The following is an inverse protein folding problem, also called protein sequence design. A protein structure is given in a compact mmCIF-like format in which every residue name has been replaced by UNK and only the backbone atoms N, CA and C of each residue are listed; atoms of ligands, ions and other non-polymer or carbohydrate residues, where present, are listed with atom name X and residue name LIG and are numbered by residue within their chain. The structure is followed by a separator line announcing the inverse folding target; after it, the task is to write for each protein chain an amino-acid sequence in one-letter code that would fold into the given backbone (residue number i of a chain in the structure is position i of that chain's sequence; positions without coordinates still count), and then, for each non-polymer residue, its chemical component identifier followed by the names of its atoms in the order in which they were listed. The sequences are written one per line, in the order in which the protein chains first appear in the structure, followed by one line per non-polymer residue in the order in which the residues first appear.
data_IF_388661598334
#
_entry.id   IF_388661598334
#
_cell.length_a   1.000
_cell.length_b   1.000
_cell.length_c   1.000
_cell.angle_alpha   90.00
_cell.angle_beta   90.00
_cell.angle_gamma   90.00
#
_symmetry.space_group_name_H-M   'P 1'
#
loop_
_entity.id
_entity.type
_entity.pdbx_description
1 polymer ?
#
# COMPACT_ATOMS: atom_id res chain seq x y z
N UNK A 1 -8.41 13.71 -18.34
CA UNK A 1 -7.90 13.50 -18.47
C UNK A 1 -7.94 13.78 -18.09
N UNK A 2 -8.01 13.83 -18.00
CA UNK A 2 -7.59 14.19 -17.91
C UNK A 2 -7.72 13.50 -16.98
N UNK A 3 -7.38 13.51 -17.39
CA UNK A 3 -7.24 13.64 -16.49
C UNK A 3 -7.11 13.37 -15.44
N UNK A 4 -6.38 14.66 -15.64
CA UNK A 4 -7.62 14.75 -15.15
C UNK A 4 -8.03 12.87 -14.75
N UNK A 5 -7.85 12.42 -14.97
CA UNK A 5 -8.45 10.93 -15.21
C UNK A 5 -7.85 10.34 -14.53
N UNK A 6 -7.34 10.50 -12.86
CA UNK A 6 -6.48 9.37 -12.38
C UNK A 6 -7.61 8.19 -11.81
N UNK A 7 -8.08 7.54 -11.96
CA UNK A 7 -8.56 6.49 -12.00
C UNK A 7 -8.86 5.84 -10.05
N UNK A 8 -6.97 5.67 -10.34
CA UNK A 8 -6.77 5.11 -9.03
C UNK A 8 -5.25 5.36 -8.49
N UNK A 9 -5.29 5.76 -7.38
CA UNK A 9 -3.61 5.85 -6.78
C UNK A 9 -3.22 4.91 -6.02
N UNK A 10 -2.05 4.39 -5.96
CA UNK A 10 -1.20 3.18 -4.93
C UNK A 10 -0.44 4.19 -4.24
N UNK A 11 -0.45 4.02 -2.82
CA UNK A 11 0.26 4.33 -2.26
C UNK A 11 1.45 3.60 -1.45
N UNK A 12 2.48 3.77 -1.48
CA UNK A 12 3.39 2.95 -0.37
C UNK A 12 3.18 3.35 1.04
N UNK A 13 2.40 3.34 1.23
CA UNK A 13 1.70 3.74 2.69
C UNK A 13 0.26 2.58 3.28
N UNK A 14 -0.04 2.63 4.57
CA UNK A 14 -1.33 2.29 5.17
C UNK A 14 -2.52 3.57 4.66
N UNK A 15 -3.65 2.57 4.59
CA UNK A 15 -5.12 3.38 4.33
C UNK A 15 -5.32 2.83 6.12
N UNK A 16 -6.56 2.75 5.88
CA UNK A 16 -7.59 1.94 6.93
C UNK A 16 -6.33 1.01 8.01
N UNK A 17 -5.97 0.73 7.74
CA UNK A 17 -4.60 -0.45 8.56
C UNK A 17 -4.01 1.04 9.01
N UNK A 18 -4.30 1.71 10.11
CA UNK A 18 -4.17 3.01 10.77
C UNK A 18 -4.66 3.10 12.29
N UNK A 19 -4.30 3.33 13.25
CA UNK A 19 -4.54 3.56 14.53
C UNK A 19 -5.85 4.07 14.68
N UNK A 20 -6.16 5.05 13.89
CA UNK A 20 -7.01 6.15 13.54
C UNK A 20 -7.58 5.81 12.48
N UNK A 21 -7.61 4.31 11.67
CA UNK A 21 -8.05 3.86 10.30
C UNK A 21 -7.96 5.50 9.51
N UNK A 22 -7.00 6.05 9.16
CA UNK A 22 -6.69 7.16 8.61
C UNK A 22 -5.50 7.20 7.99
N UNK A 23 -4.27 6.46 7.38
CA UNK A 23 -3.00 6.95 7.37
C UNK A 23 -2.87 7.70 6.36
N UNK A 24 -1.78 8.00 5.75
CA UNK A 24 -1.20 8.81 4.70
C UNK A 24 -1.90 8.10 3.06
N UNK A 25 -2.27 6.92 3.04
CA UNK A 25 -2.86 7.16 1.78
C UNK A 25 -4.23 6.94 2.05
N UNK A 26 -4.90 7.02 3.20
CA UNK A 26 -6.49 7.32 2.78
C UNK A 26 -6.46 8.96 3.31
N UNK A 27 -5.53 9.84 3.58
CA UNK A 27 -5.22 11.25 3.98
C UNK A 27 -5.08 11.65 2.99
N UNK A 28 -3.86 11.22 2.06
CA UNK A 28 -3.88 11.96 0.58
C UNK A 28 -4.46 11.66 -0.52
N UNK A 29 -5.28 10.56 -0.01
CA UNK A 29 -6.55 10.44 -1.19
C UNK A 29 -7.86 11.39 -1.18
N UNK A 30 -8.03 11.29 -0.14
CA UNK A 30 -9.09 12.58 0.16
C UNK A 30 -8.54 13.88 0.27
N UNK A 31 -7.38 14.62 -0.03
CA UNK A 31 -7.19 15.47 -0.17
C UNK A 31 -6.70 15.74 -1.90
N UNK A 32 -6.21 14.58 -2.50
CA UNK A 32 -6.86 14.81 -3.69
C UNK A 32 -8.18 14.27 -4.27
N UNK A 33 -8.70 13.90 -3.85
CA UNK A 33 -9.94 13.36 -4.22
C UNK A 33 -9.89 12.36 -5.10
N UNK A 34 -9.32 11.52 -5.03
CA UNK A 34 -8.64 10.16 -5.78
C UNK A 34 -9.13 8.86 -5.50
N UNK A 35 -9.71 7.97 -5.74
CA UNK A 35 -9.43 6.72 -4.96
C UNK A 35 -8.15 6.52 -5.04
N UNK A 36 -7.74 5.71 -4.12
CA UNK A 36 -6.29 5.03 -3.49
C UNK A 36 -6.44 4.25 -2.49
N UNK A 37 -5.22 3.23 -2.65
CA UNK A 37 -5.36 1.92 -2.24
C UNK A 37 -3.55 2.31 -1.29
N UNK A 38 -3.79 1.84 -0.28
CA UNK A 38 -2.43 1.44 0.48
C UNK A 38 -1.70 0.33 0.64
N UNK A 39 -0.64 0.58 0.18
CA UNK A 39 0.40 -1.01 0.32
C UNK A 39 1.87 -0.62 1.07
N UNK A 40 1.94 -1.24 2.40
CA UNK A 40 3.01 -1.48 3.24
C UNK A 40 3.38 -2.93 3.16
N UNK A 41 4.55 -2.82 3.90
CA UNK A 41 5.74 -3.73 3.78
C UNK A 41 5.55 -4.39 5.13
N UNK A 42 4.62 -3.98 6.47
CA UNK A 42 4.59 -4.26 7.49
C UNK A 42 3.17 -3.80 8.04
N UNK A 43 2.95 -3.97 8.80
CA UNK A 43 1.79 -4.08 9.69
C UNK A 43 1.81 -3.10 10.65
N UNK A 44 1.12 -1.72 10.42
CA UNK A 44 1.15 -0.75 11.85
C UNK A 44 0.44 -1.50 12.77
N UNK A 45 -0.96 -1.82 12.83
CA UNK A 45 -2.10 -1.83 13.87
C UNK A 45 -2.51 -3.44 13.29
N UNK A 46 -3.35 -4.04 14.33
CA UNK A 46 -4.01 -5.23 13.83
C UNK A 46 -2.31 -6.88 14.20
N UNK A 47 -3.22 -7.77 13.79
CA UNK A 47 -2.92 -8.95 13.38
C UNK A 47 -3.45 -9.76 12.48
N UNK A 48 -2.10 -10.58 12.02
CA UNK A 48 -2.96 -11.54 10.83
C UNK A 48 -2.83 -13.17 11.15
N UNK A 49 -3.52 -14.06 10.95
CA UNK A 49 -3.65 -15.55 11.25
C UNK A 49 -2.49 -15.69 10.60
N UNK A 50 -2.20 -17.42 10.36
CA UNK A 50 -1.10 -17.94 9.63
C UNK A 50 -1.81 -17.51 7.98
N UNK A 51 -0.54 -17.23 7.48
CA UNK A 51 -0.66 -16.78 5.96
C UNK A 51 0.12 -17.90 5.28
N UNK A 52 -0.35 -19.28 4.11
CA UNK A 52 0.05 -19.61 3.53
C UNK A 52 1.26 -19.23 2.78
N UNK A 53 2.43 -19.98 2.58
CA UNK A 53 3.30 -19.62 1.75
C UNK A 53 3.19 -19.49 0.30
N UNK A 54 2.33 -20.18 -0.39
CA UNK A 54 1.80 -20.61 -1.59
C UNK A 54 1.39 -18.75 -2.25
N UNK A 55 1.70 -18.47 -3.80
CA UNK A 55 1.62 -16.71 -4.33
C UNK A 55 0.10 -16.88 -4.26
N UNK A 56 -0.93 -15.55 -3.89
CA UNK A 56 -1.53 -14.79 -3.50
C UNK A 56 -2.51 -15.73 -2.79
N UNK A 57 -2.21 -16.21 -1.57
CA UNK A 57 -2.38 -16.26 -0.55
C UNK A 57 -3.13 -15.08 0.28
N UNK A 58 -3.81 -14.96 1.07
CA UNK A 58 -4.40 -13.69 1.46
C UNK A 58 -5.21 -13.92 2.93
N UNK A 59 -5.27 -13.29 3.83
CA UNK A 59 -5.40 -12.98 5.05
C UNK A 59 -6.08 -12.22 5.67
N UNK A 60 -6.89 -11.53 6.50
CA UNK A 60 -7.37 -10.74 6.72
C UNK A 60 -6.70 -9.99 8.27
N UNK A 61 -6.11 -8.71 8.01
CA UNK A 61 -5.64 -8.15 9.34
C UNK A 61 -6.57 -7.27 9.80
N UNK A 62 -6.38 -8.31 11.26
CA UNK A 62 -7.65 -7.47 12.26
C UNK A 62 -7.21 -7.14 13.11
N UNK A 63 -7.94 -5.52 13.90
CA UNK A 63 -7.52 -5.02 14.97
C UNK A 63 -9.08 -5.41 15.75
N UNK A 64 -9.00 -6.01 17.24
CA UNK A 64 -10.06 -6.25 17.21
C UNK A 64 -11.15 -6.71 16.64
N UNK A 65 -12.11 -6.39 16.68
CA UNK A 65 -13.11 -6.97 15.46
C UNK A 65 -13.36 -6.52 14.35
N UNK A 66 -12.51 -5.62 13.71
CA UNK A 66 -12.52 -5.01 12.40
C UNK A 66 -11.33 -5.47 11.60
N UNK A 67 -11.64 -5.79 10.19
CA UNK A 67 -10.83 -6.06 9.02
C UNK A 67 -10.35 -4.83 9.27
N UNK A 68 -9.30 -4.31 9.29
CA UNK A 68 -8.52 -3.35 8.53
C UNK A 68 -7.55 -3.60 7.27
N UNK A 69 -7.82 -4.68 6.82
CA UNK A 69 -6.67 -4.59 5.69
C UNK A 69 -6.69 -6.29 5.28
N UNK A 70 -5.66 -6.45 4.27
CA UNK A 70 -5.45 -7.96 3.82
C UNK A 70 -4.04 -8.06 3.70
N UNK A 71 -3.22 -8.81 4.84
CA UNK A 71 -1.76 -9.38 4.09
C UNK A 71 -2.03 -10.76 2.74
N UNK A 72 -1.34 -9.98 1.66
CA UNK A 72 -1.05 -10.88 0.53
C UNK A 72 0.10 -11.54 0.68
N UNK A 73 0.17 -12.96 0.25
CA UNK A 73 1.73 -13.13 -0.02
C UNK A 73 2.08 -13.09 -1.76
N UNK A 74 1.96 -12.04 -2.43
CA UNK A 74 2.46 -11.85 -3.42
C UNK A 74 3.73 -12.47 -4.47
N UNK A 75 4.59 -13.29 -3.03
CA UNK A 75 5.31 -14.13 -4.62
C UNK A 75 5.45 -15.56 -2.97
N UNK A 76 5.49 -16.42 -3.99
CA UNK A 76 5.82 -18.18 -3.11
C UNK A 76 6.89 -17.56 -2.05
N UNK A 77 6.64 -18.01 -0.66
CA UNK A 77 7.29 -17.93 -0.08
C UNK A 77 8.55 -16.92 0.49
N UNK A 78 7.81 -15.85 0.22
CA UNK A 78 8.66 -14.70 0.30
C UNK A 78 7.27 -13.53 1.12
N UNK A 79 7.83 -12.89 1.71
CA UNK A 79 7.22 -12.35 2.61
C UNK A 79 6.19 -11.34 2.24
N UNK A 80 5.63 -11.09 3.02
CA UNK A 80 3.44 -10.70 2.31
C UNK A 80 3.56 -9.31 2.43
N UNK A 81 2.94 -8.61 1.46
CA UNK A 81 2.50 -7.05 1.68
C UNK A 81 0.92 -6.98 2.18
N UNK A 82 0.84 -5.95 2.88
CA UNK A 82 0.02 -5.36 3.47
C UNK A 82 -0.81 -4.40 2.62
N UNK A 83 -2.43 -4.95 2.74
CA UNK A 83 -3.15 -3.85 1.44
C UNK A 83 -4.47 -3.49 2.51
N UNK A 84 -4.38 -2.28 2.27
CA UNK A 84 -5.56 -1.52 2.93
C UNK A 84 -6.23 -0.34 2.22
N UNK A 85 -7.68 -0.36 1.84
CA UNK A 85 -7.83 1.00 1.44
C UNK A 85 -7.98 2.10 2.20
N UNK A 86 -7.50 3.10 0.77
CA UNK A 86 -7.76 4.66 1.22
C UNK A 86 -8.92 5.27 1.14
N UNK A 87 -9.20 6.24 0.13
CA UNK A 87 -10.09 6.74 -0.68
C UNK A 87 -11.11 6.17 -1.70
N UNK A 88 -12.30 6.01 -0.93
CA UNK A 88 -13.12 5.69 -2.45
C UNK A 88 -13.17 4.36 -3.10
N UNK A 89 -12.29 3.20 -2.26
CA UNK A 89 -12.13 1.89 -2.87
C UNK A 89 -12.93 0.82 -1.55
N UNK A 90 -13.29 -0.05 -1.96
CA UNK A 90 -13.37 -1.55 -1.06
C UNK A 90 -12.00 -2.73 -1.33
N UNK A 91 -12.16 -3.28 -0.21
CA UNK A 91 -11.01 -4.04 -0.10
C UNK A 91 -11.02 -5.46 -1.07
N UNK A 92 -11.96 -6.04 -1.18
CA UNK A 92 -12.22 -7.05 -2.53
C UNK A 92 -11.41 -6.60 -3.69
N UNK A 93 -12.12 -5.26 -4.10
CA UNK A 93 -11.25 -4.34 -5.30
C UNK A 93 -10.04 -4.09 -5.35
N UNK A 94 -9.83 -3.99 -4.11
CA UNK A 94 -8.25 -3.39 -4.47
C UNK A 94 -7.30 -4.82 -3.93
N UNK A 95 -7.88 -5.93 -3.44
CA UNK A 95 -7.02 -6.87 -3.62
C UNK A 95 -6.81 -7.31 -4.96
N UNK A 96 -8.14 -7.67 -5.51
CA UNK A 96 -7.41 -7.76 -7.08
C UNK A 96 -6.69 -7.26 -7.65
N UNK A 97 -7.07 -5.91 -7.84
CA UNK A 97 -6.18 -5.35 -8.56
C UNK A 97 -4.77 -5.01 -8.42
N UNK A 98 -4.62 -5.30 -6.58
CA UNK A 98 -3.25 -5.43 -6.21
C UNK A 98 -2.49 -6.70 -7.07
N UNK A 99 -3.27 -7.43 -6.80
CA UNK A 99 -2.89 -9.04 -7.75
C UNK A 99 -2.41 -8.79 -9.23
N UNK A 100 -3.34 -8.35 -9.17
CA UNK A 100 -2.86 -7.88 -11.48
C UNK A 100 -1.87 -6.98 -11.56
N UNK A 101 -1.50 -6.27 -10.41
CA UNK A 101 -0.45 -5.48 -11.20
C UNK A 101 1.35 -6.26 -10.02
N UNK A 102 1.14 -7.33 -9.79
CA UNK A 102 2.14 -7.76 -9.35
C UNK A 102 2.67 -8.51 -10.52
N UNK A 103 3.87 -8.33 -10.44
CA UNK A 103 4.64 -9.18 -11.50
C UNK A 103 5.99 -10.42 -11.65
N UNK A 104 7.33 -9.87 -11.67
CA UNK A 104 8.59 -10.49 -11.16
C UNK A 104 8.42 -10.42 -10.03
N UNK A 105 8.35 -9.44 -9.46
CA UNK A 105 8.86 -9.01 -7.90
C UNK A 105 8.02 -8.97 -6.88
N UNK A 106 8.17 -9.27 -5.58
CA UNK A 106 7.38 -8.86 -4.58
C UNK A 106 6.30 -7.86 -4.72
N UNK A 107 7.34 -6.79 -4.29
CA UNK A 107 6.09 -5.41 -4.76
C UNK A 107 5.46 -5.06 -6.11
N UNK A 108 4.26 -4.56 -6.09
CA UNK A 108 3.56 -4.04 -7.27
C UNK A 108 4.76 -3.40 -8.15
N UNK A 109 4.26 -3.11 -9.18
CA UNK A 109 4.88 -2.82 -10.53
C UNK A 109 4.98 -1.40 -10.22
N UNK A 110 3.58 -0.35 -10.12
CA UNK A 110 3.99 0.70 -9.83
C UNK A 110 4.66 1.18 -9.01
N UNK A 111 4.55 0.94 -7.24
CA UNK A 111 4.57 0.72 -6.24
C UNK A 111 6.62 0.40 -6.78
N UNK A 112 6.98 -0.72 -7.23
CA UNK A 112 8.24 -0.46 -7.14
C UNK A 112 9.23 0.24 -8.22
N UNK A 113 8.56 0.74 -9.46
CA UNK A 113 9.22 1.52 -10.61
C UNK A 113 9.30 3.45 -9.77
N UNK A 114 8.24 3.14 -9.04
CA UNK A 114 8.44 4.69 -8.24
C UNK A 114 9.50 4.26 -7.13
N UNK A 115 9.63 3.60 -6.64
CA UNK A 115 11.02 3.22 -5.52
C UNK A 115 12.52 3.26 -6.21
N UNK A 116 12.59 2.83 -7.51
CA UNK A 116 13.46 2.88 -8.10
C UNK A 116 13.72 4.49 -8.44
N UNK A 117 12.72 4.77 -9.33
CA UNK A 117 13.36 5.99 -9.83
C UNK A 117 13.44 7.30 -8.22
N UNK A 118 13.22 6.97 -7.29
CA UNK A 118 13.11 8.07 -6.12
C UNK A 118 15.11 7.32 -5.46
N UNK A 119 15.13 6.35 -5.95
CA UNK A 119 16.43 5.59 -5.38
C UNK A 119 17.49 6.41 -6.40
N UNK A 120 17.19 6.11 -7.68
CA UNK A 120 18.44 7.17 -9.12
C UNK A 120 18.37 8.34 -8.41
N UNK A 121 17.23 8.82 -8.32
CA UNK A 121 17.25 10.37 -7.98
C UNK A 121 18.12 10.46 -6.83
N UNK A 122 17.65 10.07 -6.09
CA UNK A 122 18.50 9.73 -4.11
C UNK A 122 20.09 9.85 -4.93
N UNK A 123 20.28 8.86 -5.27
CA UNK A 123 21.78 8.81 -5.58
C UNK A 123 22.46 9.97 -6.74
N UNK A 124 21.75 10.56 -7.26
CA UNK A 124 22.22 11.37 -8.28
C UNK A 124 22.01 12.81 -7.48
N UNK A 125 21.31 12.97 -6.68
CA UNK A 125 21.10 14.51 -6.19
C UNK A 125 20.70 14.27 -4.29
N UNK A 126 21.35 15.09 -3.85
CA UNK A 126 21.02 15.26 -2.53
C UNK A 126 19.29 15.50 -1.73
N UNK A 127 18.47 14.21 -2.00
CA UNK A 127 17.26 14.52 -1.63
C UNK A 127 16.52 14.56 0.03
N UNK A 128 16.73 14.99 0.93
CA UNK A 128 16.19 14.77 2.45
C UNK A 128 14.57 14.83 2.25
N UNK A 129 13.64 15.71 1.29
CA UNK A 129 12.54 15.99 1.54
C UNK A 129 11.87 14.34 0.98
N UNK A 130 12.42 13.82 0.16
CA UNK A 130 11.87 12.76 -0.21
C UNK A 130 12.16 11.64 0.83
N UNK A 131 13.03 11.47 1.40
CA UNK A 131 12.94 11.02 2.55
C UNK A 131 11.93 10.87 3.44
N UNK A 132 11.92 11.84 3.89
CA UNK A 132 10.90 12.69 4.75
C UNK A 132 9.35 12.26 4.36
N UNK A 133 9.26 12.30 3.53
CA UNK A 133 7.73 12.12 2.84
C UNK A 133 7.68 10.53 3.03
N UNK A 134 8.81 10.21 2.25
CA UNK A 134 8.43 8.60 2.20
C UNK A 134 8.49 7.78 3.48
N UNK A 135 8.76 8.33 4.63
CA UNK A 135 8.51 8.40 6.08
C UNK A 135 7.12 8.19 6.22
N UNK A 136 6.18 8.99 5.54
CA UNK A 136 4.86 9.57 6.35
C UNK A 136 5.31 10.00 7.64
N UNK A 137 6.00 10.53 8.06
CA UNK A 137 6.31 10.47 9.69
C UNK A 137 5.34 11.75 9.83
N UNK A 138 4.68 12.49 9.10
CA UNK A 138 4.35 13.89 9.75
C UNK A 138 2.90 13.38 9.50
N UNK A 139 2.39 12.31 8.79
CA UNK A 139 1.18 11.78 8.94
C UNK A 139 0.60 10.43 9.35
N UNK A 140 1.53 10.23 9.99
CA UNK A 140 1.78 8.24 10.88
C UNK A 140 2.20 8.66 12.19
#
# INVERSE_FOLDING_TARGET
KTNQDMDLVLFHAHGQAHPRRFGLASHLGVLLDVPSIGISNKILIGRCDHLPNEKFSETSIVDGIESVGVALRSKESKKPIFISVGHKTDLESSVRLVKSLVKKYRTPEPIRLAQLAANQKKDGENIDIETNIGQGSLFN
#
